data_IF_686557858232
#
_entry.id   IF_686557858232
#
_cell.length_a   1.000
_cell.length_b   1.000
_cell.length_c   1.000
_cell.angle_alpha   90.00
_cell.angle_beta   90.00
_cell.angle_gamma   90.00
#
_symmetry.space_group_name_H-M   'P 1'
#
loop_
_entity.id
_entity.type
_entity.pdbx_description
1 polymer ?
#
# COMPACT_ATOMS: atom_id res chain seq x y z
N UNK A 1 -19.86 -6.60 26.57
CA UNK A 1 -18.77 -7.30 25.43
C UNK A 1 -18.28 -5.70 24.62
N UNK A 2 -17.08 -5.29 25.76
CA UNK A 2 -16.26 -4.06 25.13
C UNK A 2 -14.73 -4.66 25.42
N UNK A 3 -13.92 -3.86 24.59
CA UNK A 3 -12.48 -3.91 24.58
C UNK A 3 -12.48 -5.38 23.04
N UNK A 4 -12.38 -5.46 22.12
CA UNK A 4 -12.20 -5.70 20.23
C UNK A 4 -12.17 -4.76 19.31
N UNK A 5 -11.76 -3.43 19.94
CA UNK A 5 -10.97 -2.60 18.99
C UNK A 5 -9.96 -2.93 19.42
N UNK A 6 -9.16 -3.62 18.24
CA UNK A 6 -7.62 -3.16 18.52
C UNK A 6 -7.54 -1.87 18.25
N UNK A 7 -7.53 -0.91 18.94
CA UNK A 7 -6.77 0.13 18.60
C UNK A 7 -5.54 0.92 18.45
N UNK A 8 -4.20 -0.25 18.11
CA UNK A 8 -3.23 0.21 16.90
C UNK A 8 -2.86 -0.65 16.08
N UNK A 9 -3.61 -1.51 15.06
CA UNK A 9 -2.94 -2.50 14.40
C UNK A 9 -2.04 -1.51 13.30
N UNK A 10 -2.55 -0.17 12.79
CA UNK A 10 -2.20 0.78 11.84
C UNK A 10 -0.91 1.02 12.59
N UNK A 11 -0.77 1.69 13.32
CA UNK A 11 0.25 2.74 13.59
C UNK A 11 1.78 1.96 13.58
N UNK A 12 3.14 2.64 12.58
CA UNK A 12 3.90 1.83 12.41
C UNK A 12 4.03 0.83 11.23
N UNK A 13 3.06 0.51 11.22
CA UNK A 13 2.83 -0.89 9.79
C UNK A 13 3.38 -0.01 8.56
N UNK A 14 3.99 -0.77 8.05
CA UNK A 14 4.29 -0.49 6.40
C UNK A 14 3.45 -1.14 5.77
N UNK A 15 2.74 -0.24 4.19
CA UNK A 15 1.68 -0.44 3.63
C UNK A 15 2.18 -0.05 2.54
N UNK A 16 1.84 -1.12 1.53
CA UNK A 16 2.18 -1.14 0.51
C UNK A 16 1.39 -1.16 -0.44
N UNK A 17 1.11 -0.54 -1.55
CA UNK A 17 -0.49 -0.05 -2.14
C UNK A 17 0.26 -0.05 -3.58
N UNK A 18 -0.47 -1.56 -4.83
CA UNK A 18 -0.09 -0.87 -6.33
C UNK A 18 -1.63 -0.13 -6.08
N UNK A 19 -1.01 0.50 -7.86
CA UNK A 19 -2.80 2.18 -7.66
C UNK A 19 -3.06 2.82 -7.09
N UNK A 20 -1.94 3.24 -5.86
CA UNK A 20 -2.14 3.96 -5.17
C UNK A 20 -2.86 5.88 -5.91
N UNK A 21 -2.18 6.09 -6.75
CA UNK A 21 -2.65 6.88 -7.24
C UNK A 21 -4.29 7.25 -8.23
N UNK A 22 -5.01 5.95 -8.09
CA UNK A 22 -6.10 5.76 -8.53
C UNK A 22 -7.35 6.04 -7.61
N UNK A 23 -8.76 6.40 -7.71
CA UNK A 23 -9.94 6.76 -7.24
C UNK A 23 -9.73 6.22 -5.78
N UNK A 24 -9.75 4.40 -5.67
CA UNK A 24 -9.67 3.85 -4.95
C UNK A 24 -8.20 3.66 -3.77
N UNK A 25 -7.65 3.63 -4.10
CA UNK A 25 -5.87 4.02 -4.37
C UNK A 25 -5.34 5.06 -3.23
N UNK A 26 -5.99 6.28 -3.83
CA UNK A 26 -5.76 7.66 -2.96
C UNK A 26 -6.84 7.77 -1.48
N UNK A 27 -7.74 7.45 -1.75
CA UNK A 27 -8.79 7.61 -0.48
C UNK A 27 -7.76 6.14 0.47
N UNK A 28 -8.27 5.04 -0.03
CA UNK A 28 -7.02 4.05 1.22
C UNK A 28 -5.79 4.51 1.31
N UNK A 29 -4.93 5.28 0.73
CA UNK A 29 -3.64 5.83 1.05
C UNK A 29 -3.87 6.87 2.04
N UNK A 30 -4.64 7.67 1.93
CA UNK A 30 -5.12 8.98 3.04
C UNK A 30 -6.00 8.55 4.29
N UNK A 31 -6.92 7.24 4.05
CA UNK A 31 -7.37 6.73 5.58
C UNK A 31 -6.05 6.08 6.54
N UNK A 32 -4.98 4.95 5.35
CA UNK A 32 -4.12 4.79 6.35
C UNK A 32 -2.84 5.53 7.25
N UNK A 33 -2.85 6.68 6.26
CA UNK A 33 -1.89 8.02 7.04
C UNK A 33 -2.59 8.32 8.13
N UNK A 34 -3.71 8.24 7.97
CA UNK A 34 -4.49 8.88 9.05
C UNK A 34 -4.21 8.08 10.30
N UNK A 35 -4.63 6.94 10.24
CA UNK A 35 -4.24 6.01 11.03
C UNK A 35 -3.17 5.33 11.40
N UNK A 36 -2.10 5.98 11.06
CA UNK A 36 -0.20 6.23 11.42
C UNK A 36 0.56 5.00 10.94
N UNK A 37 -0.06 4.24 9.78
CA UNK A 37 0.97 3.75 9.07
C UNK A 37 1.83 4.18 8.19
N UNK A 38 3.10 3.61 7.83
CA UNK A 38 3.75 4.05 7.12
C UNK A 38 3.45 3.71 5.43
N UNK A 39 3.15 4.43 5.06
CA UNK A 39 2.66 3.70 3.31
C UNK A 39 3.37 4.08 1.98
N UNK A 40 3.55 3.16 1.21
CA UNK A 40 4.14 3.69 -0.11
C UNK A 40 3.38 3.11 -1.49
N UNK A 41 3.31 3.79 -2.54
CA UNK A 41 2.50 3.25 -3.41
C UNK A 41 3.21 3.21 -4.86
N UNK A 42 2.80 2.57 -5.82
CA UNK A 42 3.45 2.35 -7.16
C UNK A 42 2.12 2.45 -7.89
N UNK A 43 2.23 3.48 -8.85
CA UNK A 43 1.19 3.10 -10.08
C UNK A 43 1.91 3.48 -11.40
N UNK A 44 1.95 2.89 -12.29
CA UNK A 44 2.31 2.88 -13.62
C UNK A 44 1.07 3.30 -14.79
N UNK A 45 1.31 3.53 -15.80
CA UNK A 45 0.83 3.28 -17.07
C UNK A 45 1.09 1.76 -17.62
N UNK A 46 0.12 1.31 -18.56
CA UNK A 46 0.24 -0.03 -19.40
C UNK A 46 1.75 0.03 -19.91
N UNK A 47 2.53 -1.29 -20.20
CA UNK A 47 3.55 -1.07 -20.88
C UNK A 47 4.51 0.24 -20.52
N UNK A 48 5.13 -0.14 -19.38
CA UNK A 48 6.41 0.53 -18.83
C UNK A 48 7.55 -0.47 -18.62
N UNK A 49 8.84 0.71 -18.85
CA UNK A 49 9.86 -0.58 -18.74
C UNK A 49 10.59 0.27 -17.38
N UNK A 50 11.15 -0.35 -16.35
CA UNK A 50 11.36 -2.10 -15.82
C UNK A 50 9.06 -1.68 -15.79
N UNK A 51 8.72 -3.51 -16.15
CA UNK A 51 7.37 -3.70 -15.84
C UNK A 51 6.70 -3.47 -14.56
N UNK A 52 5.73 -3.44 -14.19
CA UNK A 52 5.17 -3.22 -12.58
C UNK A 52 5.37 -4.10 -11.75
N UNK A 53 5.85 -5.76 -12.52
CA UNK A 53 6.07 -6.95 -11.58
C UNK A 53 7.36 -6.41 -10.95
N UNK A 54 8.22 -5.78 -11.91
CA UNK A 54 10.09 -5.94 -11.36
C UNK A 54 9.82 -5.41 -10.48
N UNK A 55 9.42 -3.74 -10.54
CA UNK A 55 9.33 -2.59 -9.61
C UNK A 55 8.87 -3.67 -8.02
N UNK A 56 7.39 -3.58 -8.23
CA UNK A 56 7.22 -4.54 -7.13
C UNK A 56 7.96 -5.79 -6.49
N UNK A 57 8.33 -6.12 -7.17
CA UNK A 57 9.12 -7.69 -6.43
C UNK A 57 10.20 -6.84 -5.64
N UNK A 58 11.26 -5.47 -6.34
CA UNK A 58 12.20 -4.60 -5.21
C UNK A 58 11.70 -4.25 -4.64
N UNK A 59 10.73 -3.70 -4.14
CA UNK A 59 10.24 -2.98 -3.23
C UNK A 59 9.65 -3.78 -2.33
N UNK A 60 9.30 -4.80 -2.29
CA UNK A 60 8.83 -6.01 -1.60
C UNK A 60 10.28 -6.38 -0.57
N UNK A 61 11.59 -6.71 -1.67
CA UNK A 61 12.42 -7.05 -1.05
C UNK A 61 13.26 -5.95 -0.38
N UNK A 62 13.40 -4.62 -0.95
CA UNK A 62 14.08 -3.59 0.01
C UNK A 62 13.79 -3.23 1.09
N UNK A 63 11.85 -2.85 1.00
CA UNK A 63 11.22 -2.43 2.21
C UNK A 63 10.53 -3.20 3.18
N UNK A 64 10.21 -4.57 2.32
CA UNK A 64 9.43 -5.66 3.50
C UNK A 64 7.96 -5.02 4.33
N UNK A 65 7.43 -4.87 3.37
CA UNK A 65 5.89 -4.51 3.72
C UNK A 65 5.42 -5.54 4.87
N UNK A 66 4.63 -4.67 6.03
CA UNK A 66 3.97 -5.74 6.88
C UNK A 66 2.31 -5.99 5.62
N UNK A 67 2.12 -5.85 5.41
CA UNK A 67 0.12 -5.26 4.27
C UNK A 67 0.64 -5.01 2.92
N UNK A 68 0.32 -5.31 2.05
CA UNK A 68 0.27 -5.05 0.55
C UNK A 68 -1.36 -5.43 0.64
N UNK A 69 -1.68 -4.05 -0.32
CA UNK A 69 -3.18 -4.06 -0.67
C UNK A 69 -2.66 -3.69 -2.73
N UNK A 70 -3.27 -4.83 -3.62
CA UNK A 70 -3.12 -4.98 -4.99
C UNK A 70 -4.47 -4.14 -5.31
N UNK A 71 -4.44 -3.07 -5.67
CA UNK A 71 -5.37 -1.86 -6.51
C UNK A 71 -5.47 -1.55 -7.76
N UNK A 72 -4.03 -1.65 -8.02
CA UNK A 72 -3.78 -1.91 -10.00
C UNK A 72 -4.62 -2.54 -10.68
N UNK A 73 -5.12 -2.28 -11.66
CA UNK A 73 -5.88 -3.00 -12.67
C UNK A 73 -5.83 -2.41 -14.06
N UNK A 74 -5.62 -3.27 -15.30
CA UNK A 74 -5.50 -2.99 -16.43
C UNK A 74 -7.23 -3.26 -16.98
#
# INVERSE_FOLDING_TARGET
MENMVKEAFWPGKKVFITGHTGFKGSWLAFWLLHLGAAVKGLSLAPNTTPALAELVARLIASWQPDVVFHLAAQ
#
